data_IF_991773407708
#
_entry.id   IF_991773407708
#
_cell.length_a   1.000
_cell.length_b   1.000
_cell.length_c   1.000
_cell.angle_alpha   90.00
_cell.angle_beta   90.00
_cell.angle_gamma   90.00
#
_symmetry.space_group_name_H-M   'P 1'
#
loop_
_entity.id
_entity.type
_entity.pdbx_description
1 polymer ?
#
# COMPACT_ATOMS: atom_id res chain seq x y z
N UNK A 1 -15.24 17.77 -17.67
CA UNK A 1 -14.10 18.30 -17.01
C UNK A 1 -12.96 17.59 -17.79
N UNK A 2 -11.63 18.07 -17.95
CA UNK A 2 -10.42 17.50 -18.82
C UNK A 2 -10.25 15.86 -17.91
N UNK A 3 -8.93 15.12 -18.35
CA UNK A 3 -8.88 14.35 -17.53
C UNK A 3 -7.85 14.70 -16.57
N UNK A 4 -6.93 15.43 -16.24
CA UNK A 4 -6.13 16.37 -15.92
C UNK A 4 -6.79 16.71 -14.96
N UNK A 5 -7.61 17.78 -14.58
CA UNK A 5 -8.76 17.94 -13.65
C UNK A 5 -9.46 16.94 -12.70
N UNK A 6 -9.87 16.04 -13.28
CA UNK A 6 -10.26 14.80 -12.16
C UNK A 6 -9.26 13.96 -11.45
N UNK A 7 -7.66 14.04 -11.88
CA UNK A 7 -6.57 13.33 -11.49
C UNK A 7 -6.27 14.15 -10.37
N UNK A 8 -6.50 15.48 -10.73
CA UNK A 8 -5.78 16.21 -9.66
C UNK A 8 -7.10 16.59 -8.64
N UNK A 9 -8.09 16.82 -8.53
CA UNK A 9 -9.49 16.79 -7.76
C UNK A 9 -9.34 15.14 -6.74
N UNK A 10 -9.45 14.15 -7.48
CA UNK A 10 -9.09 12.94 -7.01
C UNK A 10 -7.79 13.05 -6.20
N UNK A 11 -6.21 13.56 -6.39
CA UNK A 11 -5.65 13.79 -5.50
C UNK A 11 -5.45 14.23 -4.21
N UNK A 12 -5.74 15.88 -4.72
CA UNK A 12 -6.11 16.62 -3.59
C UNK A 12 -7.28 16.13 -2.77
N UNK A 13 -8.36 15.89 -2.96
CA UNK A 13 -9.68 14.90 -2.17
C UNK A 13 -8.36 13.62 -1.16
N UNK A 14 -8.10 13.11 -1.71
CA UNK A 14 -7.00 12.13 -1.05
C UNK A 14 -6.27 12.24 -0.23
N UNK A 15 -5.29 13.27 -0.50
CA UNK A 15 -4.33 13.86 0.73
C UNK A 15 -4.97 14.77 1.23
N UNK A 16 -5.99 15.02 1.47
CA UNK A 16 -6.74 15.98 2.17
C UNK A 16 -7.11 15.11 3.41
N UNK A 17 -7.78 14.09 3.42
CA UNK A 17 -8.31 13.02 3.91
C UNK A 17 -7.58 12.39 4.87
N UNK A 18 -6.30 11.69 3.68
CA UNK A 18 -5.56 10.72 4.72
C UNK A 18 -4.79 11.89 5.32
N UNK A 19 -4.14 12.80 5.23
CA UNK A 19 -2.93 13.96 6.19
C UNK A 19 -4.42 13.98 8.00
N UNK A 20 -5.48 14.39 7.05
CA UNK A 20 -6.34 14.20 8.19
C UNK A 20 -6.80 13.34 9.23
N UNK A 21 -6.18 12.06 8.93
CA UNK A 21 -7.08 10.95 9.61
C UNK A 21 -4.76 11.15 10.10
N UNK A 22 -4.15 11.11 9.23
CA UNK A 22 -2.94 10.55 10.03
C UNK A 22 -1.82 11.63 11.09
N UNK A 23 -2.47 13.22 10.78
CA UNK A 23 -2.52 14.35 11.86
C UNK A 23 -1.80 13.80 13.06
N UNK A 24 -2.39 13.15 13.79
CA UNK A 24 -2.77 12.78 15.12
C UNK A 24 -2.46 11.11 15.26
N UNK A 25 -1.47 10.27 14.68
CA UNK A 25 -0.52 9.48 15.18
C UNK A 25 0.59 9.40 15.69
N UNK A 26 0.37 8.70 16.96
CA UNK A 26 1.96 8.49 17.71
C UNK A 26 2.56 7.21 17.20
N UNK A 27 3.86 7.90 16.59
CA UNK A 27 4.63 6.64 16.84
C UNK A 27 5.49 6.06 17.63
N UNK A 28 5.56 5.51 18.03
CA UNK A 28 6.07 4.42 18.76
C UNK A 28 7.57 3.92 18.35
N UNK A 29 8.92 3.08 19.35
CA UNK A 29 9.47 2.94 18.58
C UNK A 29 9.13 1.45 17.78
N UNK A 30 8.24 0.52 18.63
CA UNK A 30 7.69 -0.78 17.92
C UNK A 30 6.98 -0.66 16.57
N UNK A 31 6.18 0.51 16.84
CA UNK A 31 5.56 0.65 15.27
C UNK A 31 5.76 0.94 13.91
N UNK A 32 7.61 1.82 14.55
CA UNK A 32 8.61 1.86 13.78
C UNK A 32 9.17 1.02 13.16
N UNK A 33 9.35 -0.11 13.85
CA UNK A 33 10.25 -1.35 13.70
C UNK A 33 9.35 -2.21 13.07
N UNK A 34 8.05 -2.10 12.82
CA UNK A 34 7.11 -3.18 12.45
C UNK A 34 7.09 -2.46 10.94
N UNK A 35 7.01 -0.89 10.92
CA UNK A 35 6.49 -0.39 9.87
C UNK A 35 8.18 -0.64 8.93
N UNK A 36 9.15 -0.27 9.69
CA UNK A 36 10.18 -1.26 8.29
C UNK A 36 10.37 -2.35 7.98
N UNK A 37 10.32 -3.35 8.80
CA UNK A 37 9.88 -4.73 8.33
C UNK A 37 9.40 -4.69 7.30
N UNK A 38 7.81 -4.15 7.34
CA UNK A 38 7.02 -4.31 6.07
C UNK A 38 7.05 -3.41 4.82
N UNK A 39 7.31 -2.77 5.19
CA UNK A 39 8.11 -1.61 4.08
C UNK A 39 9.17 -2.53 2.93
N UNK A 40 10.64 -2.83 3.63
CA UNK A 40 11.39 -3.48 2.98
C UNK A 40 10.28 -5.39 2.50
N UNK A 41 9.34 -5.92 3.35
CA UNK A 41 9.30 -6.85 2.63
C UNK A 41 8.13 -6.56 1.62
N UNK A 42 7.32 -5.38 1.25
CA UNK A 42 6.91 -4.63 0.41
C UNK A 42 7.65 -4.39 -0.75
N UNK A 43 8.57 -3.80 -0.42
CA UNK A 43 9.93 -3.28 -1.80
C UNK A 43 10.23 -4.63 -2.19
N UNK A 44 10.44 -5.61 -1.49
CA UNK A 44 11.18 -7.10 -2.11
C UNK A 44 9.89 -7.82 -3.24
N UNK A 45 8.65 -7.49 -2.54
CA UNK A 45 7.58 -8.41 -3.21
C UNK A 45 7.19 -7.71 -4.50
N UNK A 46 7.63 -6.26 -4.12
CA UNK A 46 7.15 -5.27 -5.88
C UNK A 46 8.22 -5.55 -6.83
N UNK A 47 9.64 -6.21 -6.14
CA UNK A 47 10.27 -6.50 -7.33
C UNK A 47 10.41 -7.69 -7.76
N UNK A 48 9.25 -8.66 -7.35
CA UNK A 48 9.18 -9.76 -8.11
C UNK A 48 7.78 -9.70 -9.16
N UNK A 49 8.30 -9.62 -10.26
CA UNK A 49 7.08 -9.42 -11.46
C UNK A 49 6.71 -10.45 -12.12
N UNK A 50 5.49 -10.62 -12.70
CA UNK A 50 5.13 -11.69 -13.81
C UNK A 50 4.66 -10.64 -14.62
N UNK A 51 5.21 -10.99 -16.01
CA UNK A 51 4.39 -10.10 -17.45
C UNK A 51 3.53 -10.30 -17.62
N UNK A 52 2.98 -9.81 -18.18
CA UNK A 52 1.43 -10.08 -18.62
C UNK A 52 1.26 -9.72 -20.50
N UNK A 53 0.70 -10.72 -21.40
CA UNK A 53 0.63 -10.17 -22.61
C UNK A 53 0.17 -8.67 -23.43
N UNK A 54 -0.50 -8.09 -21.57
CA UNK A 54 -0.88 -6.64 -22.06
C UNK A 54 0.36 -5.66 -22.14
N UNK A 55 1.23 -6.23 -21.84
CA UNK A 55 2.57 -5.15 -20.93
C UNK A 55 2.82 -4.48 -19.72
N UNK A 56 1.47 -5.04 -19.30
CA UNK A 56 1.13 -4.70 -17.53
C UNK A 56 2.03 -6.15 -16.70
N UNK A 57 2.29 -5.69 -15.62
CA UNK A 57 2.86 -6.56 -14.74
C UNK A 57 2.03 -6.92 -13.53
N UNK A 58 1.94 -8.18 -12.89
CA UNK A 58 1.28 -8.21 -11.88
C UNK A 58 2.81 -8.73 -10.32
N UNK A 59 2.77 -7.84 -9.44
CA UNK A 59 3.50 -8.37 -8.30
C UNK A 59 3.14 -9.59 -7.61
N UNK A 60 4.09 -10.10 -6.82
CA UNK A 60 4.04 -11.46 -6.26
C UNK A 60 3.13 -10.73 -4.45
N UNK A 61 1.85 -10.09 -4.15
CA UNK A 61 1.36 -9.91 -3.54
C UNK A 61 1.90 -8.86 -2.56
N UNK A 62 2.12 -7.98 -3.21
CA UNK A 62 3.11 -6.67 -3.00
C UNK A 62 1.79 -5.87 -1.76
N UNK A 63 0.56 -5.99 -2.03
CA UNK A 63 -0.52 -5.21 -1.39
C UNK A 63 -0.22 -5.76 -0.07
N UNK A 64 -0.38 -6.96 0.37
CA UNK A 64 -0.62 -7.77 1.24
C UNK A 64 -0.13 -7.25 2.72
N UNK A 65 1.32 -6.81 2.66
CA UNK A 65 2.24 -6.34 4.06
C UNK A 65 1.49 -5.20 4.35
N UNK A 66 1.11 -4.43 3.60
CA UNK A 66 0.64 -2.55 3.99
C UNK A 66 -0.62 -2.92 4.23
N UNK A 67 -1.63 -3.72 3.83
CA UNK A 67 -2.83 -4.13 4.03
C UNK A 67 -2.63 -5.43 5.77
N UNK A 68 -2.01 -6.14 5.79
CA UNK A 68 -1.92 -6.69 7.01
C UNK A 68 -1.17 -5.88 7.99
N UNK A 69 -0.54 -4.83 7.56
CA UNK A 69 0.09 -3.62 8.54
C UNK A 69 -1.49 -2.97 9.26
N UNK A 70 -1.67 -2.45 8.42
CA UNK A 70 -3.24 -1.79 8.63
C UNK A 70 -4.07 -2.35 9.38
N UNK A 71 -4.22 -3.68 9.55
CA UNK A 71 -5.07 -4.39 9.95
C UNK A 71 -4.44 -4.72 11.46
N UNK A 72 -3.73 -5.03 11.88
CA UNK A 72 -2.64 -5.56 12.59
C UNK A 72 -2.63 -4.31 13.72
N UNK A 73 -1.79 -3.61 13.78
CA UNK A 73 -1.56 -2.27 14.29
C UNK A 73 -2.59 -1.09 14.09
N UNK A 74 -2.33 -0.18 12.76
CA UNK A 74 -3.20 1.03 12.55
C UNK A 74 -3.17 1.21 11.26
N UNK A 75 -4.31 1.70 11.11
CA UNK A 75 -4.61 2.26 9.58
C UNK A 75 -3.39 2.95 9.36
N UNK A 76 -3.47 3.98 9.50
CA UNK A 76 -3.23 5.66 10.21
C UNK A 76 -0.99 5.35 9.82
N UNK A 77 -0.36 4.39 10.61
CA UNK A 77 0.98 3.47 10.59
C UNK A 77 1.04 3.34 9.07
N UNK A 78 -0.01 2.37 8.47
CA UNK A 78 -0.01 1.99 7.48
C UNK A 78 0.23 2.97 6.05
N UNK A 79 -0.75 3.71 6.25
CA UNK A 79 -0.94 4.92 5.25
C UNK A 79 0.77 5.76 5.09
N UNK A 80 1.28 5.73 6.38
CA UNK A 80 2.55 7.20 6.24
C UNK A 80 3.25 6.00 5.94
N UNK A 81 3.58 4.14 5.80
CA UNK A 81 4.38 3.72 5.57
C UNK A 81 4.68 3.16 4.29
N UNK A 82 3.33 3.35 3.63
CA UNK A 82 2.48 3.27 2.02
C UNK A 82 3.22 4.28 1.36
N UNK A 83 3.81 6.06 2.00
CA UNK A 83 4.30 6.62 1.35
C UNK A 83 5.85 6.27 0.97
N UNK A 84 6.28 5.89 2.12
CA UNK A 84 7.75 5.31 1.90
C UNK A 84 7.37 4.42 1.10
N UNK A 85 7.14 3.22 0.89
CA UNK A 85 7.08 2.02 0.63
C UNK A 85 7.07 2.81 -1.11
N UNK A 86 6.30 3.93 -1.78
CA UNK A 86 5.96 4.15 -2.24
C UNK A 86 6.98 4.98 -3.45
N UNK A 87 8.14 5.67 -2.57
CA UNK A 87 9.35 6.72 -2.91
C UNK A 87 10.17 5.15 -3.24
N UNK A 88 10.62 4.39 -1.90
CA UNK A 88 11.49 3.61 -2.54
C UNK A 88 11.07 2.59 -3.10
N UNK A 89 10.20 2.21 -3.97
CA UNK A 89 9.65 0.88 -4.79
C UNK A 89 10.24 1.33 -6.07
N UNK A 90 9.79 3.24 -6.34
CA UNK A 90 9.98 3.85 -7.32
C UNK A 90 11.84 4.33 -7.54
N UNK A 91 12.46 4.18 -6.50
CA UNK A 91 14.14 4.77 -6.58
C UNK A 91 14.91 3.31 -6.49
N UNK A 92 14.18 2.21 -6.05
CA UNK A 92 15.19 1.19 -5.94
C UNK A 92 14.39 -0.13 -7.02
N UNK A 93 13.57 0.14 -7.73
CA UNK A 93 12.86 -1.14 -8.57
C UNK A 93 13.07 -0.41 -9.95
N UNK A 94 14.03 -1.09 -10.75
CA UNK A 94 13.91 -0.24 -12.00
C UNK A 94 12.64 -0.68 -12.75
N UNK A 95 12.35 -0.11 -13.92
CA UNK A 95 11.16 -0.22 -14.32
C UNK A 95 9.76 1.00 -13.77
N UNK A 96 10.01 1.21 -12.69
CA UNK A 96 8.92 2.13 -11.59
C UNK A 96 9.70 3.66 -12.30
N UNK A 97 9.85 4.11 -12.89
CA UNK A 97 10.40 5.58 -13.33
C UNK A 97 9.26 6.34 -13.22
N UNK A 98 9.01 7.86 -13.10
CA UNK A 98 7.93 8.41 -13.54
C UNK A 98 8.27 8.99 -14.61
N UNK A 99 6.72 9.22 -15.66
CA UNK A 99 7.60 9.82 -17.16
C UNK A 99 7.44 11.61 -16.56
N UNK A 100 6.27 11.50 -15.59
CA UNK A 100 6.57 13.12 -15.26
C UNK A 100 6.15 13.31 -13.52
N UNK A 101 7.18 14.49 -13.12
CA UNK A 101 7.29 14.43 -11.53
C UNK A 101 5.41 14.34 -10.63
N UNK A 102 4.67 14.59 -10.82
CA UNK A 102 2.99 14.95 -11.36
C UNK A 102 2.24 13.40 -10.82
N UNK A 103 3.17 12.91 -11.74
CA UNK A 103 2.80 11.22 -11.21
C UNK A 103 3.10 10.35 -9.99
N UNK A 104 3.97 10.96 -9.66
CA UNK A 104 4.90 10.47 -7.92
C UNK A 104 3.67 11.06 -6.87
N UNK A 105 2.87 11.69 -7.31
CA UNK A 105 1.67 12.08 -5.95
C UNK A 105 0.59 11.00 -6.34
N UNK A 106 0.14 10.38 -7.90
CA UNK A 106 -0.99 10.00 -8.44
C UNK A 106 -0.81 8.21 -7.97
N UNK A 107 -0.04 8.27 -8.66
CA UNK A 107 0.75 6.54 -8.92
C UNK A 107 1.80 5.74 -7.68
N UNK A 108 2.67 6.61 -7.04
CA UNK A 108 3.26 6.34 -6.13
C UNK A 108 2.72 6.77 -4.43
N UNK A 109 2.86 7.78 -4.33
CA UNK A 109 2.08 8.09 -2.71
C UNK A 109 0.82 7.55 -2.78
N UNK A 110 -0.67 7.62 -3.81
CA UNK A 110 -1.87 7.45 -3.44
C UNK A 110 -1.78 5.94 -3.35
N UNK A 111 -1.42 5.27 -4.09
CA UNK A 111 -1.83 3.74 -4.66
C UNK A 111 -0.95 3.27 -3.45
N UNK A 112 0.39 3.43 -2.65
CA UNK A 112 0.93 2.43 -2.13
C UNK A 112 -0.27 2.92 -0.75
N UNK A 113 0.00 4.78 -0.14
CA UNK A 113 -0.91 4.49 1.09
C UNK A 113 -1.66 3.91 0.91
N UNK A 114 -2.45 3.98 0.21
CA UNK A 114 -4.31 3.70 0.05
C UNK A 114 -4.27 2.56 0.51
N UNK A 115 -3.29 0.91 0.54
CA UNK A 115 -3.72 -0.02 1.23
C UNK A 115 -3.45 0.03 2.94
N UNK A 116 -3.41 0.89 3.03
CA UNK A 116 -3.72 1.72 4.94
C UNK A 116 -5.18 1.61 5.09
N UNK A 117 -6.34 1.74 4.05
CA UNK A 117 -7.56 2.11 4.11
C UNK A 117 -8.30 0.68 4.26
N UNK A 118 -7.37 -0.71 4.46
CA UNK A 118 -7.91 -2.06 4.92
C UNK A 118 -8.53 -2.04 5.83
N UNK A 119 -8.19 -1.50 6.61
CA UNK A 119 -8.35 -1.18 8.27
C UNK A 119 -9.14 -0.25 9.01
N UNK A 120 -9.77 0.47 8.31
CA UNK A 120 -10.57 1.64 8.23
C UNK A 120 -11.48 1.15 9.32
N UNK A 121 -12.39 0.33 8.91
CA UNK A 121 -13.69 -0.50 9.47
C UNK A 121 -13.44 -1.25 10.28
N UNK A 122 -11.88 -1.86 11.14
CA UNK A 122 -11.78 -2.38 11.46
C UNK A 122 -11.39 -3.84 11.29
N UNK A 123 -11.31 -4.90 12.60
CA UNK A 123 -10.24 -6.17 12.17
C UNK A 123 -11.36 -7.13 12.78
N UNK A 124 -12.29 -7.30 13.48
CA UNK A 124 -13.24 -7.62 14.33
C UNK A 124 -14.05 -8.91 13.90
N UNK A 125 -14.68 -8.07 12.74
CA UNK A 125 -15.34 -9.07 11.71
C UNK A 125 -14.84 -9.36 10.30
N UNK A 126 -14.87 -10.78 9.57
CA UNK A 126 -14.46 -10.94 8.43
C UNK A 126 -14.98 -9.92 7.21
N UNK A 127 -16.19 -9.32 7.28
CA UNK A 127 -16.84 -8.69 6.42
C UNK A 127 -16.17 -7.16 6.91
N UNK A 128 -16.03 -7.16 7.93
CA UNK A 128 -15.11 -5.42 7.57
C UNK A 128 -14.11 -5.31 7.25
N UNK A 129 -13.39 -6.51 7.17
CA UNK A 129 -11.88 -6.64 6.55
C UNK A 129 -12.07 -6.65 5.46
N UNK A 130 -13.04 -7.66 4.51
CA UNK A 130 -13.48 -7.69 3.08
C UNK A 130 -13.91 -5.65 2.51
N UNK A 131 -14.99 -5.22 3.54
CA UNK A 131 -14.92 -4.16 3.12
C UNK A 131 -13.90 -3.23 3.13
N UNK A 132 -13.05 -3.04 3.78
CA UNK A 132 -11.98 -1.73 4.19
C UNK A 132 -10.82 -2.19 2.61
N UNK A 133 -10.59 -3.83 2.77
CA UNK A 133 -9.67 -4.61 1.57
C UNK A 133 -9.91 -4.21 0.26
N UNK A 134 -11.17 -3.87 -0.42
CA UNK A 134 -11.53 -3.97 -0.88
C UNK A 134 -11.90 -2.73 -1.30
N UNK A 135 -12.21 -1.74 -0.30
CA UNK A 135 -12.50 -0.10 -0.53
C UNK A 135 -10.87 0.16 -1.19
N UNK A 136 -9.66 -0.60 -0.29
CA UNK A 136 -8.09 0.17 -0.49
C UNK A 136 -7.79 -0.39 -2.14
N UNK A 137 -8.46 -1.88 -2.24
CA UNK A 137 -8.21 -2.07 -3.91
C UNK A 137 -8.88 -0.99 -4.81
N UNK A 138 -9.95 -0.45 -4.40
CA UNK A 138 -10.79 0.20 -5.33
C UNK A 138 -9.77 1.28 -5.69
N UNK A 139 -9.28 2.26 -4.25
CA UNK A 139 -8.51 3.53 -4.71
C UNK A 139 -7.45 3.15 -5.52
N UNK A 140 -7.06 2.22 -5.41
CA UNK A 140 -5.58 1.64 -5.94
C UNK A 140 -5.80 1.88 -7.56
N UNK A 141 -7.16 0.90 -7.93
CA UNK A 141 -7.00 0.88 -9.39
C UNK A 141 -7.64 2.42 -9.70
N UNK A 142 -8.36 3.06 -9.02
CA UNK A 142 -8.74 4.10 -9.31
C UNK A 142 -7.42 4.95 -9.73
N UNK A 143 -6.55 5.28 -8.80
CA UNK A 143 -4.74 6.00 -8.67
C UNK A 143 -4.35 5.46 -10.15
N UNK A 144 -4.44 4.18 -10.58
CA UNK A 144 -3.65 3.78 -11.64
C UNK A 144 -4.36 4.19 -12.97
N UNK A 145 -5.54 4.25 -12.88
CA UNK A 145 -6.29 4.22 -14.19
C UNK A 145 -6.13 5.93 -14.68
N UNK A 146 -6.39 6.57 -13.20
CA UNK A 146 -6.73 8.18 -13.51
C UNK A 146 -5.13 8.63 -14.21
N UNK A 147 -3.32 7.68 -13.38
CA UNK A 147 -2.19 8.16 -13.89
C UNK A 147 -2.09 7.48 -15.43
N UNK A 148 -2.86 6.41 -15.61
CA UNK A 148 -2.90 5.85 -16.79
C UNK A 148 -3.40 6.95 -17.87
N UNK A 149 -4.59 7.24 -18.30
CA UNK A 149 -4.98 8.34 -18.75
C UNK A 149 -4.42 9.97 -18.86
N UNK A 150 -4.06 10.30 -18.00
CA UNK A 150 -3.19 11.81 -18.12
C UNK A 150 -1.42 11.34 -18.35
N UNK A 151 -1.01 10.22 -17.93
CA UNK A 151 0.19 10.17 -18.42
C UNK A 151 0.85 9.59 -19.54
N UNK A 152 -0.08 8.04 -19.52
CA UNK A 152 0.15 7.09 -21.22
C UNK A 152 -0.61 6.78 -21.61
N UNK A 153 -1.33 8.11 -22.12
CA UNK A 153 -2.21 8.14 -23.20
C UNK A 153 -1.59 7.82 -24.81
N UNK A 154 -0.30 8.16 -24.48
CA UNK A 154 -0.03 8.53 -25.93
C UNK A 154 0.41 6.55 -26.13
N UNK A 155 0.49 6.05 -25.51
CA UNK A 155 0.53 4.15 -25.41
C UNK A 155 -0.38 3.70 -25.64
N UNK A 156 -1.50 4.29 -26.08
CA UNK A 156 -3.08 3.88 -26.42
C UNK A 156 -2.66 2.73 -27.36
N UNK A 157 -3.41 1.66 -27.95
CA UNK A 157 -3.78 0.70 -28.78
C UNK A 157 -4.42 1.03 -29.76
N UNK A 158 -3.92 0.89 -31.09
CA UNK A 158 -4.36 1.46 -32.31
C UNK A 158 -6.31 0.95 -31.86
N UNK A 159 -6.76 2.15 -32.45
CA UNK A 159 -8.14 2.39 -31.92
C UNK A 159 -9.12 2.68 -30.76
N UNK A 160 -7.91 2.31 -29.77
CA UNK A 160 -8.45 2.65 -28.44
C UNK A 160 -8.15 3.99 -27.90
N UNK A 161 -9.40 4.14 -26.95
CA UNK A 161 -8.98 5.89 -26.71
C UNK A 161 -7.96 6.03 -25.56
N UNK A 162 -7.84 6.80 -24.68
CA UNK A 162 -7.22 7.10 -23.65
C UNK A 162 -7.98 6.20 -22.53
N UNK A 163 -8.82 6.67 -22.10
CA UNK A 163 -10.12 6.01 -21.17
C UNK A 163 -10.05 4.10 -21.10
N UNK A 164 -10.07 3.52 -22.43
CA UNK A 164 -10.28 2.27 -22.84
C UNK A 164 -8.78 1.08 -22.47
N UNK A 165 -8.16 1.82 -23.23
CA UNK A 165 -6.55 1.51 -23.03
C UNK A 165 -6.29 1.30 -21.51
N UNK A 166 -6.49 2.53 -20.73
CA UNK A 166 -6.26 3.20 -19.31
C UNK A 166 -7.27 1.51 -18.90
N UNK A 167 -7.70 1.84 -18.77
CA UNK A 167 -9.10 0.87 -18.05
C UNK A 167 -8.26 -0.65 -18.71
N UNK A 168 -8.43 -0.93 -19.42
CA UNK A 168 -8.21 -2.53 -19.99
C UNK A 168 -6.79 -2.72 -19.35
N UNK A 169 -5.66 -1.87 -19.36
CA UNK A 169 -4.31 -1.63 -19.01
C UNK A 169 -4.09 -2.60 -17.53
N UNK A 170 -4.63 -1.77 -16.88
CA UNK A 170 -4.85 -1.24 -15.38
C UNK A 170 -5.58 -2.44 -14.72
N UNK A 171 -6.70 -3.04 -15.07
CA UNK A 171 -7.48 -3.86 -14.83
C UNK A 171 -7.15 -5.12 -14.89
N UNK A 172 -6.69 -5.34 -16.13
CA UNK A 172 -5.82 -7.15 -16.61
C UNK A 172 -4.80 -7.28 -15.19
N UNK A 173 -4.16 -6.45 -14.67
CA UNK A 173 -2.86 -6.86 -13.73
C UNK A 173 -3.45 -6.49 -12.35
N UNK A 174 -4.37 -5.25 -12.34
CA UNK A 174 -4.31 -4.60 -10.61
C UNK A 174 -5.55 -5.69 -10.62
N UNK A 175 -6.69 -6.04 -10.79
CA UNK A 175 -7.97 -6.39 -10.45
C UNK A 175 -7.29 -7.81 -9.97
N UNK A 176 -6.53 -9.00 -10.90
CA UNK A 176 -6.42 -10.08 -10.33
C UNK A 176 -5.31 -10.27 -9.00
N UNK A 177 -4.79 -9.19 -9.14
CA UNK A 177 -3.70 -9.22 -7.64
C UNK A 177 -4.58 -8.67 -6.58
N UNK A 178 -5.58 -7.66 -6.88
CA UNK A 178 -6.32 -7.14 -5.43
C UNK A 178 -7.14 -8.11 -5.17
N UNK A 179 -7.91 -9.04 -6.34
CA UNK A 179 -8.50 -9.92 -5.17
C UNK A 179 -7.85 -10.95 -4.65
N UNK A 180 -6.47 -11.36 -5.42
CA UNK A 180 -6.01 -12.43 -4.60
C UNK A 180 -5.32 -11.85 -3.16
N UNK A 181 -5.12 -10.62 -3.10
CA UNK A 181 -4.75 -10.02 -2.01
C UNK A 181 -5.77 -10.10 -0.61
N UNK A 182 -6.99 -9.34 -1.27
CA UNK A 182 -7.86 -9.52 -0.62
C UNK A 182 -8.70 -10.71 -0.26
N UNK A 183 -8.83 -11.84 -0.95
CA UNK A 183 -9.02 -13.22 -0.72
C UNK A 183 -7.65 -14.00 0.63
N UNK A 184 -6.66 -13.34 0.28
CA UNK A 184 -5.24 -13.83 1.04
C UNK A 184 -6.06 -13.00 2.54
N UNK A 185 -5.66 -11.66 2.54
CA UNK A 185 -5.65 -10.80 3.49
C UNK A 185 -7.11 -11.42 4.60
N UNK A 186 -8.57 -12.03 3.64
CA UNK A 186 -9.63 -12.32 4.78
C UNK A 186 -9.61 -13.36 5.65
N UNK A 187 -8.67 -14.33 4.91
CA UNK A 187 -8.31 -15.83 5.45
C UNK A 187 -7.15 -15.89 6.19
N UNK A 188 -6.60 -14.59 6.60
CA UNK A 188 -5.60 -14.75 8.05
C UNK A 188 -6.42 -14.84 9.12
N UNK A 189 -5.38 -14.98 10.15
CA UNK A 189 -5.60 -15.28 11.12
C UNK A 189 -5.37 -14.02 11.59
N UNK A 190 -5.78 -12.64 11.55
CA UNK A 190 -6.01 -11.72 12.05
C UNK A 190 -5.81 -11.62 13.93
N UNK A 191 -6.45 -12.19 14.64
CA UNK A 191 -6.71 -12.16 15.62
C UNK A 191 -5.10 -12.63 16.45
N UNK A 192 -4.42 -13.94 15.98
CA UNK A 192 -3.57 -14.15 16.48
C UNK A 192 -1.96 -13.48 16.09
N UNK A 193 -2.39 -12.60 14.61
CA UNK A 193 -0.74 -11.88 14.36
C UNK A 193 -1.44 -10.66 15.36
N UNK A 194 -2.11 -10.10 15.61
CA UNK A 194 -2.12 -8.79 16.49
C UNK A 194 -1.81 -9.12 18.03
N UNK A 195 -2.08 -10.55 18.46
CA UNK A 195 -2.06 -10.34 19.42
C UNK A 195 -0.57 -10.62 19.64
N UNK A 196 0.08 -11.50 18.89
CA UNK A 196 1.76 -11.75 18.26
C UNK A 196 2.24 -10.22 18.45
N UNK A 197 1.87 -9.17 17.95
CA UNK A 197 2.11 -7.84 17.69
C UNK A 197 1.75 -6.80 19.04
N UNK A 198 1.01 -7.25 19.60
CA UNK A 198 0.26 -6.16 21.14
C UNK A 198 1.34 -6.88 22.04
N UNK A 199 1.29 -8.10 22.03
CA UNK A 199 2.26 -9.11 23.05
C UNK A 199 3.55 -7.87 23.67
N UNK A 200 3.39 -7.52 24.96
CA UNK A 200 4.60 -7.07 25.60
C UNK A 200 5.73 -7.66 25.88
N UNK A 201 6.81 -7.04 25.35
CA UNK A 201 8.21 -7.82 25.20
C UNK A 201 8.32 -8.91 26.21
N UNK A 202 8.85 -10.04 25.58
CA UNK A 202 9.31 -11.31 25.98
C UNK A 202 10.23 -10.95 27.52
N UNK A 203 9.68 -11.66 28.70
CA UNK A 203 10.57 -11.39 29.75
C UNK A 203 12.28 -11.16 29.96
N UNK A 204 12.83 -12.26 28.63
CA UNK A 204 13.99 -12.16 29.01
C UNK A 204 14.85 -10.72 28.63
N UNK A 205 13.99 -9.66 28.21
CA UNK A 205 14.95 -8.21 28.20
C UNK A 205 15.18 -7.66 29.30
N UNK A 206 14.12 -7.97 30.06
CA UNK A 206 13.98 -7.51 31.42
C UNK A 206 15.43 -8.20 32.00
N UNK A 207 15.07 -9.36 32.12
CA UNK A 207 16.62 -10.71 33.08
C UNK A 207 17.72 -9.81 32.71
N UNK A 208 17.96 -10.37 30.75
CA UNK A 208 19.02 -9.25 30.42
C UNK A 208 20.05 -8.18 30.71
N UNK A 209 18.90 -6.89 30.98
CA UNK A 209 19.13 -5.93 31.44
C UNK A 209 19.61 -5.35 33.18
N UNK A 210 18.94 -6.60 33.99
CA UNK A 210 19.44 -6.45 35.56
C UNK A 210 20.46 -7.46 35.05
N UNK A 211 21.30 -8.23 34.33
CA UNK A 211 22.08 -9.32 34.70
C UNK A 211 23.31 -8.81 33.96
N UNK A 212 23.40 -7.50 33.51
CA UNK A 212 24.63 -6.82 32.39
C UNK A 212 25.25 -6.41 33.62
N UNK A 213 26.41 -6.48 33.43
CA UNK A 213 27.82 -5.87 34.50
C UNK A 213 27.94 -4.36 33.91
N UNK A 214 28.22 -3.70 34.76
CA UNK A 214 28.18 -1.95 34.74
C UNK A 214 29.02 -1.10 33.95
N UNK A 215 29.57 -2.13 33.01
CA UNK A 215 30.56 -1.64 32.10
C UNK A 215 30.12 -1.20 30.69
N UNK A 216 28.82 -1.05 30.30
CA UNK A 216 27.72 -0.78 29.41
C UNK A 216 26.98 -0.13 29.53
N UNK A 217 27.15 1.07 30.44
CA UNK A 217 26.53 2.56 30.29
C UNK A 217 27.49 3.71 29.68
#
# INVERSE_FOLDING_TARGET
MTAPAITAAFSVTYFAITIWLVRRVKLDVRSICYASVICALTVVLAGIRIPLPTGSNITCGSWIPLMVLSLVLDPRISMITGWICGILVMLLIPGWETVHWAQIFVQQLVCFSCLGYAGVFGWDKKWKVLCGTTLAVLIRIAGHVLSGVVFYSQNAWDGWGAWGYSLAFNLSSRLPEGILSIVIVTLLPLSLLRKAATHKVWPWTRACWRAAPPFWC
#
